data_IF_368680919627
#
_entry.id   IF_368680919627
#
_cell.length_a   1.000
_cell.length_b   1.000
_cell.length_c   1.000
_cell.angle_alpha   90.00
_cell.angle_beta   90.00
_cell.angle_gamma   90.00
#
_symmetry.space_group_name_H-M   'P 1'
#
loop_
_entity.id
_entity.type
_entity.pdbx_description
1 polymer ?
#
# COMPACT_ATOMS: atom_id res chain seq x y z
N UNK A 1 -31.93 -8.66 6.77
CA UNK A 1 -31.03 -7.38 6.40
C UNK A 1 -29.61 -7.96 6.33
N UNK A 2 -29.64 -7.28 4.68
CA UNK A 2 -27.78 -7.91 4.37
C UNK A 2 -27.01 -7.47 5.20
N UNK A 3 -26.21 -7.65 5.72
CA UNK A 3 -24.98 -6.78 6.13
C UNK A 3 -23.41 -6.94 5.34
N UNK A 4 -22.90 -5.06 4.54
CA UNK A 4 -22.31 -5.13 3.66
C UNK A 4 -20.68 -5.34 4.28
N UNK A 5 -19.64 -6.39 3.46
CA UNK A 5 -18.50 -5.82 3.79
C UNK A 5 -17.63 -5.76 2.09
N UNK A 6 -16.85 -4.73 2.10
CA UNK A 6 -15.81 -4.01 1.18
C UNK A 6 -14.58 -4.27 1.72
N UNK A 7 -13.77 -4.58 0.92
CA UNK A 7 -12.38 -5.08 1.29
C UNK A 7 -11.53 -5.19 -0.04
N UNK A 8 -10.24 -4.74 0.20
CA UNK A 8 -9.22 -4.78 -1.15
C UNK A 8 -8.72 -6.47 -1.64
N UNK A 9 -7.89 -6.94 -2.81
CA UNK A 9 -7.34 -7.81 -3.07
C UNK A 9 -6.28 -8.32 -2.92
N UNK A 10 -5.37 -6.83 -2.63
CA UNK A 10 -4.31 -6.50 -3.34
C UNK A 10 -3.44 -5.95 -1.75
N UNK A 11 -2.18 -6.55 -1.23
CA UNK A 11 -1.67 -6.17 -0.09
C UNK A 11 -1.21 -4.45 -0.21
N UNK A 12 -1.34 -3.26 0.46
CA UNK A 12 -1.69 -1.93 0.61
C UNK A 12 -0.03 -1.17 1.33
N UNK A 13 0.46 -0.33 1.13
CA UNK A 13 0.48 0.66 -0.33
C UNK A 13 0.38 -0.46 -1.60
N UNK A 14 0.02 -0.06 -2.84
CA UNK A 14 -0.19 -0.81 -3.61
C UNK A 14 0.64 0.42 -5.43
N UNK A 15 1.25 -0.31 -6.15
CA UNK A 15 1.93 0.28 -7.32
C UNK A 15 0.88 -0.11 -8.58
N UNK A 16 -0.26 -0.79 -8.62
CA UNK A 16 -0.84 -2.19 -9.17
C UNK A 16 -2.36 -1.23 -9.59
N UNK A 17 -2.11 -0.90 -10.90
CA UNK A 17 -3.45 -0.20 -11.18
C UNK A 17 -4.40 -1.31 -12.62
N UNK A 18 -5.77 -1.26 -12.23
CA UNK A 18 -6.74 -1.25 -11.13
C UNK A 18 -6.57 -2.22 -10.22
N UNK A 19 -7.13 -1.53 -9.09
CA UNK A 19 -7.02 -2.51 -7.59
C UNK A 19 -8.09 -3.13 -7.46
N UNK A 20 -8.27 -4.66 -7.22
CA UNK A 20 -9.20 -5.60 -7.04
C UNK A 20 -9.86 -4.99 -6.24
N UNK A 21 -11.16 -4.85 -5.78
CA UNK A 21 -12.05 -4.69 -4.85
C UNK A 21 -13.06 -5.40 -4.62
N UNK A 22 -13.41 -6.49 -3.35
CA UNK A 22 -14.25 -7.12 -3.26
C UNK A 22 -15.48 -6.67 -2.88
N UNK A 23 -16.67 -6.57 -2.60
CA UNK A 23 -18.21 -6.19 -2.02
C UNK A 23 -18.90 -7.94 -1.53
N UNK A 24 -18.94 -8.12 -0.43
CA UNK A 24 -19.65 -8.83 0.02
C UNK A 24 -20.59 -9.23 1.18
N UNK A 25 -21.80 -9.26 1.28
CA UNK A 25 -23.49 -9.53 1.23
C UNK A 25 -23.05 -11.12 2.68
N UNK A 26 -24.07 -10.72 3.61
CA UNK A 26 -24.44 -11.71 4.80
C UNK A 26 -25.48 -12.26 4.18
N UNK A 27 -26.21 -12.49 3.13
CA UNK A 27 -27.18 -12.76 2.36
C UNK A 27 -26.99 -12.70 0.66
N UNK A 28 -27.89 -13.09 -0.18
CA UNK A 28 -28.47 -12.54 -1.25
C UNK A 28 -29.05 -11.52 -1.70
N UNK A 29 -28.62 -10.47 -2.50
CA UNK A 29 -28.64 -9.54 -2.60
C UNK A 29 -29.21 -8.97 -3.75
N UNK A 30 -29.99 -8.41 -4.18
CA UNK A 30 -30.43 -7.74 -5.58
C UNK A 30 -30.04 -6.34 -6.26
N UNK A 31 -29.93 -6.13 -7.45
CA UNK A 31 -29.63 -5.12 -8.32
C UNK A 31 -28.20 -4.12 -7.51
N UNK A 32 -27.29 -4.47 -7.08
CA UNK A 32 -25.98 -4.34 -6.95
C UNK A 32 -25.42 -3.72 -7.73
N UNK A 33 -24.86 -2.55 -7.98
CA UNK A 33 -24.46 -2.52 -9.38
C UNK A 33 -23.19 -0.97 -8.64
N UNK A 34 -22.64 -0.66 -9.78
CA UNK A 34 -20.66 -0.27 -9.27
C UNK A 34 -21.82 1.15 -8.42
N UNK A 35 -22.65 2.18 -9.28
CA UNK A 35 -23.23 3.42 -8.30
C UNK A 35 -23.73 3.16 -6.64
N UNK A 36 -23.89 1.81 -6.49
CA UNK A 36 -24.11 1.82 -5.20
C UNK A 36 -22.86 1.82 -4.32
N UNK A 37 -21.38 2.15 -4.63
CA UNK A 37 -20.21 2.37 -4.39
C UNK A 37 -19.67 3.82 -4.11
N UNK A 38 -20.14 4.16 -3.15
CA UNK A 38 -19.16 5.88 -3.20
C UNK A 38 -17.49 5.87 -2.61
N UNK A 39 -17.52 6.70 -3.85
CA UNK A 39 -16.25 7.31 -3.39
C UNK A 39 -16.04 8.62 -3.07
N UNK A 40 -15.27 8.40 -1.48
CA UNK A 40 -15.17 9.86 -0.83
C UNK A 40 -14.28 10.82 -1.31
N UNK A 41 -13.04 10.21 -2.06
CA UNK A 41 -11.96 10.61 -3.49
C UNK A 41 -11.49 10.27 -4.54
N UNK A 42 -11.37 10.82 -5.96
CA UNK A 42 -11.00 10.66 -6.62
C UNK A 42 -11.29 9.35 -7.04
N UNK A 43 -10.69 8.89 -8.37
CA UNK A 43 -10.60 8.07 -9.17
C UNK A 43 -12.28 7.56 -9.87
N UNK A 44 -11.84 5.92 -10.32
CA UNK A 44 -13.01 5.45 -10.73
C UNK A 44 -13.20 3.95 -10.64
N UNK A 45 -14.99 3.62 -10.66
CA UNK A 45 -14.75 2.03 -10.40
C UNK A 45 -15.49 1.58 -11.30
N UNK A 46 -15.08 0.59 -11.70
CA UNK A 46 -15.87 -0.32 -13.11
C UNK A 46 -16.38 -1.76 -12.76
N UNK A 47 -17.59 -2.27 -13.07
CA UNK A 47 -17.97 -3.52 -12.25
C UNK A 47 -17.31 -4.39 -13.18
N UNK A 48 -17.28 -5.74 -12.83
CA UNK A 48 -15.90 -7.08 -12.84
C UNK A 48 -17.10 -7.70 -13.04
N UNK A 49 -17.43 -8.42 -11.80
CA UNK A 49 -17.63 -9.64 -11.89
C UNK A 49 -18.61 -9.87 -10.72
N UNK A 50 -19.90 -11.02 -11.11
CA UNK A 50 -20.73 -11.55 -9.97
C UNK A 50 -20.54 -12.92 -10.08
N UNK A 51 -19.85 -13.50 -8.82
CA UNK A 51 -18.95 -14.92 -8.23
C UNK A 51 -20.55 -15.54 -7.38
N UNK A 52 -21.58 -14.54 -7.06
CA UNK A 52 -22.61 -14.81 -6.45
C UNK A 52 -23.74 -13.69 -6.11
N UNK A 53 -24.70 -14.22 -6.11
CA UNK A 53 -25.78 -12.86 -5.16
C UNK A 53 -25.09 -12.17 -4.36
N UNK A 54 -24.21 -12.68 -3.52
CA UNK A 54 -23.91 -12.20 -2.41
C UNK A 54 -22.17 -11.87 -2.69
N UNK A 55 -21.37 -11.85 -3.64
CA UNK A 55 -20.04 -11.36 -3.75
C UNK A 55 -19.97 -11.00 -4.98
N UNK A 56 -19.11 -9.98 -5.47
CA UNK A 56 -18.99 -9.21 -6.45
C UNK A 56 -17.57 -8.66 -6.46
N UNK A 57 -17.09 -8.80 -7.60
CA UNK A 57 -15.93 -7.83 -7.51
C UNK A 57 -16.11 -6.62 -8.40
N UNK A 58 -15.77 -5.51 -8.12
CA UNK A 58 -14.65 -4.44 -8.52
C UNK A 58 -13.22 -4.18 -9.21
N UNK A 59 -13.39 -3.37 -10.17
CA UNK A 59 -11.79 -2.49 -10.41
C UNK A 59 -11.98 -1.16 -10.16
N UNK A 60 -11.04 -0.86 -9.04
CA UNK A 60 -10.72 0.42 -9.05
C UNK A 60 -9.75 1.31 -10.22
N UNK A 61 -9.67 1.95 -9.91
CA UNK A 61 -8.55 3.10 -10.58
C UNK A 61 -8.45 4.29 -10.27
N UNK A 62 -7.05 4.44 -9.61
CA UNK A 62 -6.58 5.26 -9.02
C UNK A 62 -6.57 6.93 -9.89
N UNK A 63 -7.12 8.03 -9.73
CA UNK A 63 -6.39 9.23 -10.81
C UNK A 63 -5.55 9.66 -10.32
N UNK A 64 -4.87 9.61 -9.14
CA UNK A 64 -3.34 9.88 -8.65
C UNK A 64 -2.67 9.12 -7.49
N UNK A 65 -1.54 9.56 -7.01
CA UNK A 65 -1.52 8.75 -5.64
C UNK A 65 -1.72 9.51 -4.60
N UNK A 66 -1.90 8.50 -3.70
CA UNK A 66 -2.97 8.82 -2.15
C UNK A 66 -3.73 7.86 -1.50
N UNK A 67 -4.28 8.37 -0.51
CA UNK A 67 -5.44 7.40 0.13
C UNK A 67 -6.79 7.53 -0.39
N UNK A 68 -7.85 6.41 -0.79
CA UNK A 68 -8.88 6.42 -1.21
C UNK A 68 -9.51 5.72 -0.35
N UNK A 69 -10.87 6.44 -0.38
CA UNK A 69 -12.24 5.97 0.70
C UNK A 69 -12.96 6.01 0.10
N UNK A 70 -13.77 4.25 0.00
CA UNK A 70 -14.87 3.70 -0.63
C UNK A 70 -15.43 3.10 0.39
N UNK A 71 -17.29 3.55 0.37
CA UNK A 71 -18.07 2.73 1.48
C UNK A 71 -19.03 2.69 0.63
N UNK A 72 -20.22 1.78 0.84
CA UNK A 72 -21.70 1.52 0.66
C UNK A 72 -22.48 1.83 1.56
N UNK A 73 -23.35 2.89 1.34
CA UNK A 73 -23.80 3.56 2.61
C UNK A 73 -25.59 2.28 2.41
N UNK A 74 -26.21 2.80 3.93
CA UNK A 74 -27.70 1.87 4.22
C UNK A 74 -28.62 2.16 3.40
N UNK A 75 -29.60 0.81 2.60
CA UNK A 75 -30.04 1.01 1.77
C UNK A 75 -29.58 0.84 0.08
N UNK A 76 -28.08 0.92 0.44
CA UNK A 76 -28.21 0.96 -1.51
C UNK A 76 -28.42 -0.10 -2.16
N UNK A 77 -28.53 -1.67 -1.16
CA UNK A 77 -28.75 -2.50 -1.87
C UNK A 77 -29.81 -3.62 -0.87
N UNK A 78 -31.04 -4.19 -1.47
CA UNK A 78 -31.85 -4.80 -0.27
C UNK A 78 -31.69 -6.50 -0.89
N UNK A 79 -32.00 -7.25 0.21
CA UNK A 79 -32.07 -8.33 -0.07
C UNK A 79 -33.46 -9.01 -1.01
N UNK A 80 -33.72 -10.43 -1.29
CA UNK A 80 -34.78 -10.86 -1.05
C UNK A 80 -36.41 -10.67 -1.23
N UNK A 81 -36.42 -10.42 0.19
CA UNK A 81 -37.43 -10.21 0.69
C UNK A 81 -38.28 -8.49 1.19
N UNK A 82 -36.68 -7.39 0.14
CA UNK A 82 -36.79 -6.45 0.23
C UNK A 82 -36.48 -5.56 1.58
N UNK A 83 -35.80 -6.30 2.31
CA UNK A 83 -34.65 -5.40 3.02
C UNK A 83 -33.71 -4.39 2.72
N UNK A 84 -33.51 -3.79 3.08
CA UNK A 84 -32.37 -2.50 2.74
C UNK A 84 -31.25 -2.81 3.03
N UNK A 85 -30.51 -2.72 2.74
CA UNK A 85 -28.72 -2.94 3.40
C UNK A 85 -28.50 -1.78 4.63
N UNK A 86 -27.50 -3.03 5.60
CA UNK A 86 -26.71 -1.84 6.97
C UNK A 86 -25.54 -1.75 6.07
N UNK A 87 -25.13 0.10 6.73
CA UNK A 87 -23.86 0.55 5.89
C UNK A 87 -22.63 -0.26 5.90
N UNK A 88 -21.73 -0.11 4.81
CA UNK A 88 -20.43 -1.12 4.70
C UNK A 88 -19.52 -0.53 5.59
N UNK A 89 -18.44 -1.35 6.31
CA UNK A 89 -17.46 -0.51 6.74
C UNK A 89 -16.79 0.52 5.83
N UNK A 90 -15.70 1.07 6.25
CA UNK A 90 -14.91 2.25 4.99
C UNK A 90 -13.60 1.73 4.63
N UNK A 91 -13.48 0.95 2.61
CA UNK A 91 -12.32 0.61 2.66
C UNK A 91 -11.46 1.91 2.49
N UNK A 92 -10.15 2.13 2.91
CA UNK A 92 -9.01 1.91 2.69
C UNK A 92 -7.81 1.73 1.77
N UNK A 93 -7.62 2.71 0.31
CA UNK A 93 -7.00 2.05 -0.29
C UNK A 93 -6.03 3.01 -0.29
N UNK A 94 -4.35 2.15 -0.25
CA UNK A 94 -3.32 3.61 -0.89
C UNK A 94 -2.62 3.16 -2.11
N UNK A 95 -2.24 4.38 -3.09
CA UNK A 95 -2.41 3.76 -4.32
C UNK A 95 -0.56 4.52 -4.31
N UNK A 96 0.99 4.39 -5.10
CA UNK A 96 1.61 4.65 -4.34
C UNK A 96 3.02 4.01 -5.29
N UNK A 97 3.44 5.05 -6.85
CA UNK A 97 4.02 4.66 -7.70
C UNK A 97 5.14 5.31 -7.06
N UNK A 98 5.47 5.89 -6.30
CA UNK A 98 7.06 6.81 -5.59
C UNK A 98 7.93 6.00 -5.43
N UNK A 99 9.24 6.37 -6.03
CA UNK A 99 10.38 5.33 -5.75
C UNK A 99 11.24 5.77 -4.37
N UNK A 100 11.74 5.02 -3.88
CA UNK A 100 12.59 5.54 -2.65
C UNK A 100 13.95 5.86 -2.99
N UNK A 101 13.66 7.71 -2.45
CA UNK A 101 15.15 8.38 -2.81
C UNK A 101 16.06 8.20 -1.05
N UNK A 102 17.24 8.13 -1.73
CA UNK A 102 18.24 7.74 -0.53
C UNK A 102 19.43 8.73 -0.54
N UNK A 103 18.96 9.46 0.71
CA UNK A 103 20.00 10.48 1.07
C UNK A 103 21.22 9.98 1.51
N UNK A 104 22.23 9.52 1.57
CA UNK A 104 23.50 8.97 2.45
C UNK A 104 24.12 9.81 3.54
N UNK A 105 24.78 9.79 4.73
CA UNK A 105 25.19 10.76 5.52
C UNK A 105 26.27 9.77 6.19
N UNK A 106 27.19 11.12 6.95
CA UNK A 106 27.91 10.29 8.22
C UNK A 106 28.26 11.65 8.88
N UNK A 107 28.23 11.13 10.32
CA UNK A 107 28.71 11.98 11.21
C UNK A 107 30.32 12.34 10.72
N UNK A 108 31.08 12.25 10.20
CA UNK A 108 32.03 13.13 10.01
C UNK A 108 32.31 13.72 8.89
N UNK A 109 32.71 15.35 9.20
CA UNK A 109 32.16 16.12 7.77
C UNK A 109 33.21 16.11 6.76
N UNK A 110 34.58 15.50 6.67
CA UNK A 110 35.53 15.05 5.83
C UNK A 110 36.50 14.01 5.84
N UNK A 111 36.77 13.96 7.03
CA UNK A 111 38.14 12.98 6.93
C UNK A 111 38.34 12.68 8.16
N UNK A 112 38.34 11.24 8.77
CA UNK A 112 38.28 10.40 9.74
C UNK A 112 39.37 9.40 9.98
N UNK A 113 39.70 9.13 11.17
CA UNK A 113 40.50 8.26 11.37
C UNK A 113 39.82 6.39 11.95
N UNK A 114 38.82 6.82 11.81
CA UNK A 114 37.70 5.68 12.84
C UNK A 114 37.22 4.84 11.62
N UNK A 115 37.66 3.36 12.15
CA UNK A 115 37.35 2.29 11.39
C UNK A 115 36.79 0.91 12.06
N UNK A 116 35.14 0.97 11.89
CA UNK A 116 34.69 0.84 10.95
C UNK A 116 33.82 2.10 10.89
N UNK A 117 34.02 3.40 9.36
CA UNK A 117 32.84 4.17 9.19
C UNK A 117 31.57 4.34 9.45
N UNK A 118 30.88 4.77 9.95
CA UNK A 118 29.29 4.70 10.26
C UNK A 118 28.64 5.58 9.26
N UNK A 119 27.97 5.01 8.28
CA UNK A 119 27.22 5.86 7.24
C UNK A 119 25.82 5.50 7.58
N UNK A 120 24.94 6.75 7.69
CA UNK A 120 23.69 6.28 7.29
C UNK A 120 22.87 6.49 5.76
N UNK A 121 21.61 5.72 5.46
CA UNK A 121 21.18 5.42 4.78
C UNK A 121 19.53 6.16 4.90
N UNK A 122 19.44 7.02 4.43
CA UNK A 122 17.53 7.85 4.81
C UNK A 122 16.73 7.83 3.66
N UNK A 123 16.22 7.30 3.55
CA UNK A 123 14.94 6.89 2.78
C UNK A 123 13.30 8.27 2.75
N UNK A 124 13.32 8.31 1.83
CA UNK A 124 11.63 9.23 2.19
C UNK A 124 10.85 8.71 2.32
N UNK A 125 10.78 7.23 2.27
CA UNK A 125 9.66 6.68 2.40
C UNK A 125 10.05 4.98 3.04
N UNK A 126 9.46 3.95 3.69
CA UNK A 126 9.93 2.50 4.09
C UNK A 126 10.30 1.73 3.09
N UNK A 127 11.28 1.29 3.08
CA UNK A 127 11.68 0.18 2.16
C UNK A 127 12.29 -1.07 2.48
N UNK A 128 12.06 -1.82 1.82
CA UNK A 128 12.43 -3.45 1.92
C UNK A 128 13.34 -3.99 0.91
N UNK A 129 14.02 -4.98 1.06
CA UNK A 129 14.65 -6.01 0.23
C UNK A 129 16.07 -5.78 -0.43
N UNK A 130 16.15 -4.41 0.22
CA UNK A 130 17.85 -3.75 0.74
C UNK A 130 18.12 -4.79 1.78
N UNK A 131 19.88 -5.25 1.12
CA UNK A 131 20.82 -6.35 1.95
C UNK A 131 22.62 -5.73 1.50
N UNK A 132 22.96 -6.84 2.13
CA UNK A 132 24.48 -6.59 2.42
C UNK A 132 25.40 -6.07 1.11
N UNK A 133 24.43 -6.99 0.15
CA UNK A 133 25.08 -6.65 -1.19
C UNK A 133 24.71 -5.74 -2.12
N UNK A 134 23.88 -5.26 -1.61
CA UNK A 134 23.52 -4.09 -2.24
C UNK A 134 24.16 -3.24 -2.15
N UNK A 135 25.39 -3.01 -1.11
CA UNK A 135 25.90 -1.84 -1.03
C UNK A 135 27.28 -2.20 -1.95
N UNK A 136 27.23 -0.92 -2.77
CA UNK A 136 28.79 -0.82 -3.61
C UNK A 136 29.77 0.36 -2.90
N UNK A 137 30.72 -0.81 -2.47
CA UNK A 137 31.96 0.42 -1.86
C UNK A 137 33.10 0.22 -2.48
N UNK A 138 33.92 1.27 -2.80
CA UNK A 138 34.88 0.74 -3.98
C UNK A 138 36.48 0.78 -3.26
N UNK A 139 36.72 1.55 -2.35
CA UNK A 139 37.71 1.42 -1.09
C UNK A 139 37.77 0.85 0.34
N UNK A 140 36.23 -0.10 0.30
CA UNK A 140 36.47 -0.30 1.59
C UNK A 140 35.40 -1.49 1.53
N UNK A 141 34.67 -2.32 2.98
CA UNK A 141 33.96 -3.17 2.64
C UNK A 141 32.24 -2.65 3.41
N UNK A 142 31.46 -2.70 3.09
CA UNK A 142 30.34 -2.69 4.13
C UNK A 142 29.80 -3.86 4.84
N UNK A 143 29.39 -3.32 5.70
CA UNK A 143 29.67 -4.44 7.22
C UNK A 143 28.85 -3.92 7.73
N UNK A 144 27.85 -4.36 9.15
CA UNK A 144 27.20 -4.61 10.22
C UNK A 144 25.84 -3.72 9.98
N UNK A 145 25.33 -4.18 8.85
CA UNK A 145 23.93 -3.57 7.90
C UNK A 145 23.23 -3.73 9.43
N UNK A 146 22.21 -2.70 9.35
CA UNK A 146 21.16 -2.75 10.63
C UNK A 146 20.10 -1.35 10.23
N UNK A 147 19.02 -1.50 10.78
CA UNK A 147 17.95 -1.00 10.62
C UNK A 147 16.68 -1.02 9.81
N UNK A 148 15.24 -0.41 9.85
CA UNK A 148 14.06 -0.79 9.48
C UNK A 148 13.47 0.48 8.91
N UNK A 149 12.34 0.29 8.62
CA UNK A 149 11.48 0.82 8.06
C UNK A 149 12.11 1.93 7.01
N UNK A 150 12.37 3.42 6.81
CA UNK A 150 13.21 4.51 6.23
C UNK A 150 14.69 4.68 6.21
N UNK A 151 15.20 4.12 7.37
CA UNK A 151 16.30 4.20 7.72
C UNK A 151 17.60 3.33 7.36
N UNK A 152 19.05 2.72 7.06
CA UNK A 152 19.24 1.99 7.27
C UNK A 152 20.68 2.91 7.68
N UNK A 153 21.76 2.16 8.22
CA UNK A 153 23.29 2.09 8.48
C UNK A 153 23.77 1.03 8.39
N UNK A 154 25.30 1.36 7.91
CA UNK A 154 26.03 0.40 7.08
C UNK A 154 27.18 1.11 8.06
N UNK A 155 28.16 -0.17 8.38
CA UNK A 155 29.69 0.37 8.74
C UNK A 155 30.61 0.03 6.92
N UNK A 156 31.28 0.83 7.00
CA UNK A 156 32.97 1.19 6.22
C UNK A 156 34.00 0.95 6.73
N UNK A 157 34.64 -0.19 6.34
CA UNK A 157 35.50 -0.54 6.78
C UNK A 157 37.05 -0.73 5.54
N UNK A 158 37.45 0.70 5.75
CA UNK A 158 38.46 0.92 4.62
C UNK A 158 39.67 -0.15 4.84
N UNK A 159 39.92 -0.51 2.83
CA UNK A 159 40.48 -1.60 2.89
C UNK A 159 42.16 -1.43 2.41
N UNK A 160 42.85 0.38 2.58
CA UNK A 160 43.75 0.66 2.47
C UNK A 160 43.78 1.80 3.30
N UNK A 161 44.92 1.97 4.23
CA UNK A 161 44.90 3.78 5.35
C UNK A 161 46.28 4.27 4.84
#
# INVERSE_FOLDING_TARGET
QPTVNISDMTDMPTRISPIPVQVSFSEDVQFFAVEDVQLLSGGTLTYVSQESMSRHTLDFVPDAEGDFNLIIYAGAVEDLATNPSVASNTLVLTFDTSRPNATLSSTFSNYTNVSPIPITADFDEAITGLVDGDWYVTNGAAGNTAGTGAQRTVDVTPTAQ
#
